data_IF_473486326586
#
_entry.id   IF_473486326586
#
_cell.length_a   1.000
_cell.length_b   1.000
_cell.length_c   1.000
_cell.angle_alpha   90.00
_cell.angle_beta   90.00
_cell.angle_gamma   90.00
#
_symmetry.space_group_name_H-M   'P 1'
#
loop_
_entity.id
_entity.type
_entity.pdbx_description
1 polymer ?
#
# COMPACT_ATOMS: atom_id res chain seq x y z
N UNK A 1 -24.29 -18.16 12.82
CA UNK A 1 -23.58 -17.25 12.76
C UNK A 1 -24.05 -16.35 13.54
N UNK A 2 -23.55 -15.56 14.38
CA UNK A 2 -23.76 -14.51 15.73
C UNK A 2 -24.13 -13.01 13.93
N UNK A 3 -25.57 -12.40 13.90
CA UNK A 3 -25.24 -11.78 12.95
C UNK A 3 -24.48 -10.60 13.41
N UNK A 4 -23.37 -9.81 12.61
CA UNK A 4 -22.73 -8.98 12.86
C UNK A 4 -23.61 -7.30 13.65
N UNK A 5 -22.89 -7.33 14.35
CA UNK A 5 -23.31 -6.03 14.75
C UNK A 5 -22.60 -4.56 14.65
N UNK A 6 -23.29 -4.46 12.82
CA UNK A 6 -22.57 -3.22 12.52
C UNK A 6 -23.03 -2.19 12.51
N UNK A 7 -22.94 -0.99 12.60
CA UNK A 7 -23.64 0.43 11.94
C UNK A 7 -23.06 0.67 10.85
N UNK A 8 -23.47 0.50 9.39
CA UNK A 8 -23.13 0.77 7.95
C UNK A 8 -22.44 2.23 8.06
N UNK A 9 -23.54 3.34 8.29
CA UNK A 9 -22.36 4.29 7.99
C UNK A 9 -21.37 4.89 8.87
N UNK A 10 -21.53 4.18 9.98
CA UNK A 10 -19.75 4.23 11.14
C UNK A 10 -19.08 3.57 9.93
N UNK A 11 -18.96 2.00 9.60
CA UNK A 11 -18.06 1.25 8.77
C UNK A 11 -17.41 2.48 7.37
N UNK A 12 -18.78 2.94 6.73
CA UNK A 12 -18.55 3.56 5.78
C UNK A 12 -17.22 5.34 5.93
N UNK A 13 -17.66 5.66 7.07
CA UNK A 13 -16.93 6.91 7.34
C UNK A 13 -15.40 6.27 8.23
N UNK A 14 -15.08 5.43 8.39
CA UNK A 14 -14.08 4.69 8.74
C UNK A 14 -13.14 4.01 7.79
N UNK A 15 -13.94 3.65 6.55
CA UNK A 15 -12.78 3.20 5.42
C UNK A 15 -12.79 4.19 4.70
N UNK A 16 -13.35 5.45 5.09
CA UNK A 16 -13.16 6.81 4.06
C UNK A 16 -12.09 7.00 4.64
N UNK A 17 -12.17 7.43 6.24
CA UNK A 17 -11.02 8.25 6.84
C UNK A 17 -9.61 7.58 6.97
N UNK A 18 -9.84 5.91 6.60
CA UNK A 18 -8.63 5.26 5.95
C UNK A 18 -8.01 5.50 4.74
N UNK A 19 -9.00 5.25 3.87
CA UNK A 19 -8.64 6.13 2.15
C UNK A 19 -8.26 7.04 2.13
N UNK A 20 -8.02 8.01 3.45
CA UNK A 20 -7.65 9.50 3.17
C UNK A 20 -6.13 9.32 3.84
N UNK A 21 -6.19 8.61 4.34
CA UNK A 21 -4.23 8.30 4.95
C UNK A 21 -3.63 7.59 4.13
N UNK A 22 -4.26 6.58 3.31
CA UNK A 22 -3.43 6.39 1.65
C UNK A 22 -3.42 7.04 0.96
N UNK A 23 -4.37 8.42 0.70
CA UNK A 23 -3.56 9.13 -0.14
C UNK A 23 -4.98 8.33 -1.77
N UNK A 24 -4.33 9.41 -2.78
CA UNK A 24 -5.32 9.63 -4.09
C UNK A 24 -4.02 8.80 -5.10
N UNK A 25 -4.89 8.25 -6.24
CA UNK A 25 -4.33 7.51 -7.44
C UNK A 25 -3.05 8.58 -7.99
N UNK A 26 -3.30 10.09 -8.10
CA UNK A 26 -2.54 10.93 -8.05
C UNK A 26 -1.25 11.29 -7.35
N UNK A 27 -1.01 10.42 -6.71
CA UNK A 27 0.15 10.90 -5.55
C UNK A 27 0.06 12.15 -4.73
N UNK A 28 -0.86 13.03 -4.61
CA UNK A 28 -0.96 14.30 -4.02
C UNK A 28 -1.30 14.17 -2.64
N UNK A 29 -1.63 13.01 -2.26
CA UNK A 29 -2.43 13.11 -0.91
C UNK A 29 -1.80 11.94 0.12
N UNK A 30 -2.11 11.84 1.51
CA UNK A 30 -1.72 10.81 2.06
C UNK A 30 -0.48 9.83 1.86
N UNK A 31 -0.44 8.72 2.29
CA UNK A 31 1.01 7.86 2.01
C UNK A 31 1.42 7.80 0.78
N UNK A 32 1.01 8.26 -0.37
CA UNK A 32 1.27 8.36 -1.80
C UNK A 32 1.64 9.91 -2.14
N UNK A 33 1.21 10.38 -1.32
CA UNK A 33 1.92 11.81 -1.61
C UNK A 33 3.37 12.20 -0.86
N UNK A 34 3.13 11.20 0.22
CA UNK A 34 4.40 11.27 0.68
C UNK A 34 5.43 10.71 0.32
N UNK A 35 5.31 9.26 -0.37
CA UNK A 35 5.99 8.35 -0.87
C UNK A 35 6.81 9.75 -1.88
N UNK A 36 5.97 10.14 -3.06
CA UNK A 36 6.38 10.87 -4.27
C UNK A 36 7.62 12.11 -3.52
N UNK A 37 6.79 12.62 -2.39
CA UNK A 37 8.23 13.84 -2.00
C UNK A 37 9.27 13.52 -1.22
N UNK A 38 9.20 11.82 -0.68
CA UNK A 38 10.08 11.51 -0.14
C UNK A 38 10.77 11.37 -1.34
N UNK A 39 11.11 10.63 -2.53
CA UNK A 39 11.87 10.56 -4.20
C UNK A 39 12.36 11.47 -4.38
N UNK A 40 11.60 13.37 -4.21
CA UNK A 40 11.74 14.16 -5.04
C UNK A 40 13.06 14.88 -3.85
N UNK A 41 13.07 14.72 -2.47
CA UNK A 41 13.84 15.20 -1.38
C UNK A 41 14.70 14.16 -1.42
N UNK A 42 14.91 13.01 -2.23
CA UNK A 42 16.32 11.84 -2.53
C UNK A 42 17.25 12.59 -3.32
N UNK A 43 16.27 12.41 -4.55
CA UNK A 43 17.02 13.06 -5.64
C UNK A 43 17.77 14.42 -5.29
N UNK A 44 16.97 15.63 -4.81
CA UNK A 44 17.29 16.51 -4.26
C UNK A 44 18.91 16.68 -3.00
N UNK A 45 18.91 15.45 -2.21
CA UNK A 45 20.06 15.35 -1.74
C UNK A 45 21.22 14.93 -2.35
N UNK A 46 20.61 14.08 -3.09
CA UNK A 46 22.10 13.24 -4.31
C UNK A 46 22.36 14.55 -5.04
N UNK A 47 22.00 15.24 -5.63
CA UNK A 47 22.82 15.91 -6.78
C UNK A 47 23.21 17.54 -5.59
N UNK A 48 22.72 17.37 -4.35
CA UNK A 48 23.47 18.30 -3.69
C UNK A 48 24.61 17.93 -2.90
N UNK A 49 24.43 16.69 -2.68
CA UNK A 49 25.98 16.11 -2.43
C UNK A 49 27.09 15.93 -2.85
N UNK A 50 27.29 16.02 -4.18
CA UNK A 50 28.39 15.93 -5.14
C UNK A 50 29.37 15.08 -4.87
N UNK A 51 28.37 13.92 -4.30
CA UNK A 51 29.49 12.61 -4.13
C UNK A 51 28.47 11.28 -4.92
N UNK A 52 29.62 10.28 -5.90
CA UNK A 52 28.68 9.40 -6.18
C UNK A 52 28.90 8.71 -5.48
N UNK A 53 29.20 8.01 -4.27
CA UNK A 53 28.93 7.06 -3.66
C UNK A 53 28.13 7.17 -2.54
N UNK A 54 27.45 8.58 -2.30
CA UNK A 54 26.36 9.27 -1.68
C UNK A 54 24.92 9.05 -2.18
N UNK A 55 25.20 9.33 -3.54
CA UNK A 55 24.04 9.39 -4.57
C UNK A 55 23.86 8.27 -4.80
N UNK A 56 24.47 7.26 -4.91
CA UNK A 56 24.36 5.13 -4.92
C UNK A 56 23.48 4.54 -3.67
N UNK A 57 24.07 5.57 -2.24
CA UNK A 57 23.80 4.88 -0.90
C UNK A 57 21.81 5.38 -0.89
N UNK A 58 21.89 6.49 -1.13
CA UNK A 58 20.66 7.26 -1.30
C UNK A 58 19.27 6.43 -2.84
N UNK A 59 20.20 5.91 -3.33
CA UNK A 59 19.15 5.63 -4.53
C UNK A 59 19.03 4.11 -3.97
N UNK A 60 19.68 3.13 -3.03
CA UNK A 60 19.76 2.07 -2.44
C UNK A 60 18.38 2.19 -1.37
N UNK A 61 18.56 3.15 -0.74
CA UNK A 61 17.71 3.82 0.23
C UNK A 61 15.91 3.75 0.33
N UNK A 62 16.50 4.26 -1.16
CA UNK A 62 15.13 5.05 -1.97
C UNK A 62 14.56 3.25 -2.17
N UNK A 63 15.22 2.72 -3.19
CA UNK A 63 14.58 1.36 -3.65
C UNK A 63 13.83 0.52 -2.21
N UNK A 64 14.80 0.56 -1.36
CA UNK A 64 14.13 -0.40 -0.05
C UNK A 64 13.09 0.30 0.65
N UNK A 65 12.82 1.58 0.95
CA UNK A 65 11.57 2.76 1.52
C UNK A 65 10.62 1.98 0.17
N UNK A 66 10.71 2.41 -0.58
CA UNK A 66 9.41 2.48 -1.67
C UNK A 66 9.28 1.07 -1.89
N UNK A 67 10.28 0.05 -1.57
CA UNK A 67 8.57 -1.22 -1.92
C UNK A 67 8.53 -1.49 -0.85
N UNK A 68 8.45 -0.67 0.59
CA UNK A 68 8.20 -0.99 1.41
C UNK A 68 6.66 -0.60 1.78
N UNK A 69 6.98 0.72 1.84
CA UNK A 69 5.99 1.84 1.75
C UNK A 69 4.80 1.53 0.66
N UNK A 70 4.90 1.32 -0.86
CA UNK A 70 3.93 0.48 -1.44
C UNK A 70 3.39 -0.64 -1.25
N UNK A 71 4.11 -1.93 -0.39
CA UNK A 71 3.12 -2.89 -0.05
C UNK A 71 2.31 -2.22 1.35
N UNK A 72 2.74 -1.37 2.17
CA UNK A 72 2.34 -0.70 3.09
C UNK A 72 0.47 -0.54 1.95
N UNK A 73 0.78 0.54 1.23
CA UNK A 73 -0.03 1.54 0.52
C UNK A 73 -1.12 -0.04 0.10
N UNK A 74 -0.77 -0.98 -0.71
CA UNK A 74 -1.47 -1.82 -1.25
C UNK A 74 -2.30 -2.65 -0.32
N UNK A 75 -1.93 -3.18 0.97
CA UNK A 75 -2.09 -4.07 1.82
C UNK A 75 -3.54 -2.82 2.74
N UNK A 76 -3.34 -1.84 2.31
CA UNK A 76 -4.31 -0.94 3.22
C UNK A 76 -5.23 -0.78 2.16
N UNK A 77 -5.38 -0.76 1.06
CA UNK A 77 -6.19 -0.85 -0.11
C UNK A 77 -7.15 -2.08 -0.46
N UNK A 78 -5.99 -3.02 -0.06
CA UNK A 78 -6.66 -4.24 -0.07
C UNK A 78 -7.63 -4.22 1.50
N UNK A 79 -7.28 -4.21 2.22
CA UNK A 79 -7.96 -4.39 3.63
C UNK A 79 -9.51 -3.22 3.53
N UNK A 80 -9.39 -2.06 3.02
CA UNK A 80 -10.17 -1.14 3.12
C UNK A 80 -11.36 -1.73 1.89
N UNK A 81 -11.06 -2.09 1.07
CA UNK A 81 -11.73 -2.80 -0.24
C UNK A 81 -12.30 -3.57 -0.21
N UNK A 82 -11.61 -4.57 0.77
CA UNK A 82 -12.25 -5.81 1.20
C UNK A 82 -13.06 -5.85 2.29
N UNK A 83 -13.44 -4.93 3.21
CA UNK A 83 -13.69 -4.28 4.47
C UNK A 83 -15.09 -3.98 3.82
N UNK A 84 -14.80 -2.83 3.00
CA UNK A 84 -16.24 -2.22 1.97
C UNK A 84 -17.21 -3.57 1.55
N UNK A 85 -16.42 -4.15 0.81
CA UNK A 85 -17.40 -5.23 0.52
C UNK A 85 -17.81 -6.36 1.36
N UNK A 86 -17.28 -6.51 1.74
CA UNK A 86 -17.88 -7.47 2.87
C UNK A 86 -18.82 -6.87 3.61
N UNK A 87 -18.72 -5.65 4.22
CA UNK A 87 -20.11 -4.77 4.78
C UNK A 87 -21.48 -4.65 3.64
N UNK A 88 -21.34 -4.17 2.21
CA UNK A 88 -21.88 -4.14 1.44
C UNK A 88 -22.78 -5.84 0.84
N UNK A 89 -21.78 -7.13 0.99
CA UNK A 89 -22.57 -8.43 0.81
C UNK A 89 -23.39 -8.43 2.30
N UNK A 90 -22.78 -8.40 3.24
CA UNK A 90 -23.60 -8.29 4.82
C UNK A 90 -24.86 -7.47 4.62
N UNK A 91 -24.79 -6.52 4.18
CA UNK A 91 -26.49 -5.40 4.38
C UNK A 91 -27.52 -6.09 3.21
N UNK A 92 -27.13 -6.94 1.93
CA UNK A 92 -27.53 -7.38 0.78
C UNK A 92 -27.98 -8.84 1.32
N UNK A 93 -27.16 -9.43 2.66
CA UNK A 93 -27.98 -10.37 3.02
C UNK A 93 -27.02 -11.44 2.44
N UNK A 94 -26.01 -11.53 1.82
CA UNK A 94 -25.37 -12.17 0.81
C UNK A 94 -24.26 -12.92 2.16
N UNK A 95 -24.37 -13.32 3.01
CA UNK A 95 -23.54 -14.17 3.96
C UNK A 95 -22.11 -14.58 3.95
N UNK A 96 -22.09 -15.69 2.64
CA UNK A 96 -21.03 -16.14 2.31
C UNK A 96 -20.09 -15.49 1.36
N UNK A 97 -20.35 -14.43 0.60
CA UNK A 97 -20.01 -13.37 0.15
C UNK A 97 -19.32 -12.53 1.12
N UNK A 98 -20.12 -11.96 2.26
CA UNK A 98 -19.68 -11.10 3.13
C UNK A 98 -18.27 -12.03 4.07
N UNK A 99 -18.48 -12.98 4.14
CA UNK A 99 -16.97 -13.71 4.68
C UNK A 99 -15.92 -13.69 3.84
N UNK A 100 -16.27 -14.03 2.51
CA UNK A 100 -14.92 -13.72 1.74
C UNK A 100 -14.91 -12.94 1.29
N UNK A 101 -15.42 -11.99 1.02
CA UNK A 101 -14.68 -10.63 1.31
C UNK A 101 -13.71 -10.65 2.44
N UNK A 102 -14.07 -10.64 3.75
CA UNK A 102 -14.00 -10.68 4.84
C UNK A 102 -12.42 -11.27 4.70
N UNK A 103 -12.32 -12.81 4.47
CA UNK A 103 -11.41 -13.13 4.71
C UNK A 103 -10.00 -13.12 3.72
N UNK A 104 -10.57 -12.08 2.20
CA UNK A 104 -9.41 -12.20 1.67
C UNK A 104 -9.19 -10.15 1.83
N UNK A 105 -9.50 -9.81 3.16
CA UNK A 105 -9.16 -8.25 2.75
C UNK A 105 -7.68 -8.18 3.56
N UNK A 106 -7.05 -7.56 3.01
CA UNK A 106 -5.55 -7.33 2.89
C UNK A 106 -4.76 -8.56 2.52
N UNK A 107 -5.35 -8.78 1.89
CA UNK A 107 -4.55 -9.87 0.77
C UNK A 107 -3.72 -9.28 -0.53
N UNK A 108 -2.46 -9.48 -0.57
CA UNK A 108 -1.72 -8.73 -1.69
C UNK A 108 -0.83 -9.84 -2.03
N UNK A 109 -0.66 -9.97 -3.39
CA UNK A 109 -0.37 -10.82 -4.09
C UNK A 109 1.04 -10.23 -4.01
N UNK A 110 1.95 -11.78 -3.90
CA UNK A 110 3.03 -11.06 -3.59
C UNK A 110 3.64 -10.83 -5.32
N UNK A 111 5.02 -9.61 -5.41
CA UNK A 111 4.84 -8.78 -6.76
C UNK A 111 5.94 -10.10 -7.08
N UNK A 112 5.69 -10.26 -8.50
CA UNK A 112 6.62 -11.54 -8.97
C UNK A 112 8.20 -11.52 -8.79
N UNK A 113 8.96 -12.47 -8.14
CA UNK A 113 10.04 -12.10 -7.79
C UNK A 113 10.91 -12.05 -8.96
N UNK A 114 11.60 -10.81 -9.01
CA UNK A 114 12.88 -10.67 -9.97
C UNK A 114 13.44 -12.02 -10.10
N UNK A 115 13.11 -13.18 -11.10
CA UNK A 115 13.92 -13.97 -11.09
C UNK A 115 15.96 -13.34 -11.15
N UNK A 116 16.34 -13.60 -10.26
CA UNK A 116 17.76 -12.99 -10.13
C UNK A 116 18.69 -13.07 -11.07
N UNK A 117 18.79 -12.60 -11.97
CA UNK A 117 19.96 -12.06 -13.10
C UNK A 117 21.29 -11.61 -12.42
N UNK A 118 21.77 -12.59 -11.38
CA UNK A 118 22.84 -12.53 -10.63
C UNK A 118 23.89 -12.50 -11.78
N UNK A 119 24.83 -11.88 -12.28
CA UNK A 119 26.00 -12.66 -13.55
C UNK A 119 26.85 -12.74 -12.36
N UNK A 120 27.44 -13.67 -11.61
CA UNK A 120 28.71 -13.56 -11.07
C UNK A 120 29.81 -13.06 -11.88
N UNK A 121 29.90 -12.30 -11.52
CA UNK A 121 31.89 -11.08 -11.86
C UNK A 121 32.48 -12.02 -10.77
N UNK A 122 33.65 -13.21 -11.70
CA UNK A 122 35.03 -13.45 -10.81
C UNK A 122 36.12 -12.40 -11.13
N UNK A 123 36.70 -12.17 -10.25
CA UNK A 123 38.30 -11.35 -10.68
C UNK A 123 38.76 -12.07 -9.59
#
# INVERSE_FOLDING_TARGET
MSAWNIQVSEVSGVLAAVGEHIGDEEGTSGLTGDMRLLGLHLEQAAASSDSDPIGIALGAFAEHCFGTLQGMAELSASAVNGAGSATLYYVEGDTDMAAEAQDNAGAVEDPPQATGGGTVFHY
#
